data_IF_648138707083
#
_entry.id   IF_648138707083
#
_cell.length_a   1.000
_cell.length_b   1.000
_cell.length_c   1.000
_cell.angle_alpha   90.00
_cell.angle_beta   90.00
_cell.angle_gamma   90.00
#
_symmetry.space_group_name_H-M   'P 1'
#
loop_
_entity.id
_entity.type
_entity.pdbx_description
1 polymer ?
#
# COMPACT_ATOMS: atom_id res chain seq x y z
N UNK A 1 2.62 -2.53 -8.06
CA UNK A 1 2.40 -0.89 -7.81
C UNK A 1 3.25 -0.50 -9.10
N UNK A 2 2.82 0.89 -9.93
CA UNK A 2 3.27 1.59 -10.49
C UNK A 2 2.27 3.04 -10.39
N UNK A 3 3.10 3.70 -10.69
CA UNK A 3 3.16 5.34 -10.92
C UNK A 3 2.40 6.07 -11.27
N UNK A 4 0.88 6.11 -11.30
CA UNK A 4 0.00 6.94 -11.98
C UNK A 4 0.46 8.16 -12.14
N UNK A 5 0.40 9.19 -11.46
CA UNK A 5 0.44 10.78 -11.24
C UNK A 5 1.00 11.19 -10.48
N UNK A 6 1.73 12.61 -10.12
CA UNK A 6 2.22 13.18 -8.90
C UNK A 6 1.66 14.78 -8.61
N UNK A 7 1.03 14.76 -7.78
CA UNK A 7 -0.01 15.86 -7.38
C UNK A 7 0.84 16.75 -5.85
N UNK A 8 0.74 18.61 -6.19
CA UNK A 8 1.28 19.27 -5.34
C UNK A 8 1.01 19.35 -3.75
N UNK A 9 -0.39 18.81 -3.43
CA UNK A 9 -0.88 18.34 -2.04
C UNK A 9 -1.01 16.76 -2.06
N UNK A 10 -1.19 16.48 -1.19
CA UNK A 10 -1.44 15.29 -0.37
C UNK A 10 -3.41 15.51 -0.55
N UNK A 11 -3.52 16.43 -0.05
CA UNK A 11 -5.42 16.82 -0.55
C UNK A 11 -6.03 16.21 -1.86
N UNK A 12 -4.79 16.68 -2.88
CA UNK A 12 -5.21 16.61 -4.56
C UNK A 12 -4.80 15.32 -4.97
N UNK A 13 -4.34 14.45 -4.22
CA UNK A 13 -4.14 12.95 -4.72
C UNK A 13 -5.25 12.45 -4.07
N UNK A 14 -5.56 12.29 -2.80
CA UNK A 14 -6.67 11.50 -2.10
C UNK A 14 -7.75 11.72 -3.17
N UNK A 15 -8.07 13.06 -3.11
CA UNK A 15 -9.34 13.26 -4.29
C UNK A 15 -9.23 12.31 -5.63
N UNK A 16 -8.33 12.49 -6.29
CA UNK A 16 -8.05 12.17 -7.55
C UNK A 16 -7.83 10.58 -7.27
N UNK A 17 -7.12 9.65 -6.05
CA UNK A 17 -7.23 8.34 -5.47
C UNK A 17 -8.88 7.94 -5.14
N UNK A 18 -9.41 8.59 -5.10
CA UNK A 18 -10.94 8.35 -4.63
C UNK A 18 -11.73 8.27 -5.73
N UNK A 19 -11.77 9.03 -6.58
CA UNK A 19 -12.11 8.99 -7.88
C UNK A 19 -11.91 8.03 -8.50
N UNK A 20 -10.21 7.69 -8.82
CA UNK A 20 -10.10 6.47 -9.23
C UNK A 20 -10.72 5.14 -8.49
N UNK A 21 -10.73 4.86 -7.50
CA UNK A 21 -11.41 4.34 -6.56
C UNK A 21 -13.12 3.82 -6.95
N UNK A 22 -13.49 5.14 -6.88
CA UNK A 22 -15.05 5.21 -7.42
C UNK A 22 -15.03 4.26 -8.99
N UNK A 23 -14.32 4.34 -9.48
CA UNK A 23 -14.42 3.92 -10.72
C UNK A 23 -13.72 2.39 -11.03
N UNK A 24 -13.66 1.60 -9.89
CA UNK A 24 -12.96 0.34 -9.80
C UNK A 24 -11.55 0.33 -9.81
N UNK A 25 -10.75 1.18 -9.73
CA UNK A 25 -9.20 1.22 -9.79
C UNK A 25 -8.71 1.08 -7.91
N UNK A 26 -8.05 0.26 -8.08
CA UNK A 26 -7.47 -0.12 -6.40
C UNK A 26 -6.27 0.89 -6.65
N UNK A 27 -5.90 2.26 -5.38
CA UNK A 27 -5.14 2.96 -5.94
C UNK A 27 -4.53 3.28 -4.74
N UNK A 28 -2.50 3.87 -4.26
CA UNK A 28 -2.89 4.14 -2.75
C UNK A 28 -2.19 5.74 -3.37
N UNK A 29 -2.10 6.08 -1.99
CA UNK A 29 -1.45 7.44 -2.13
C UNK A 29 0.02 7.57 -1.20
N UNK A 30 1.17 7.64 -1.66
CA UNK A 30 2.00 7.97 -0.90
C UNK A 30 2.89 9.28 -1.35
N UNK A 31 2.93 9.95 0.27
CA UNK A 31 3.58 10.94 0.40
C UNK A 31 5.30 11.24 -0.17
N UNK A 32 5.51 11.89 -0.69
CA UNK A 32 6.98 12.01 -1.27
C UNK A 32 8.07 13.16 -0.96
N UNK A 33 7.37 13.50 0.25
CA UNK A 33 8.07 14.29 1.10
C UNK A 33 9.33 14.11 2.01
N UNK A 34 10.54 14.05 0.94
CA UNK A 34 11.85 13.56 1.23
C UNK A 34 12.08 14.36 2.55
N UNK A 35 12.66 13.24 3.63
CA UNK A 35 13.02 13.50 4.67
C UNK A 35 14.47 14.74 4.69
N UNK A 36 15.15 15.07 4.07
CA UNK A 36 16.07 16.31 3.87
C UNK A 36 15.32 17.76 4.20
N UNK A 37 15.41 18.23 5.52
CA UNK A 37 15.13 19.74 6.02
C UNK A 37 15.40 21.00 5.18
N UNK A 38 16.81 20.50 4.62
CA UNK A 38 17.12 21.54 3.81
C UNK A 38 16.77 21.73 2.64
N UNK A 39 16.06 20.57 1.85
CA UNK A 39 15.39 20.28 0.32
C UNK A 39 13.57 20.96 0.45
N UNK A 40 13.19 20.82 1.92
CA UNK A 40 11.93 21.02 1.77
C UNK A 40 10.65 21.97 0.92
N UNK A 41 11.59 22.65 0.27
CA UNK A 41 10.95 24.38 -0.61
C UNK A 41 11.39 23.81 -1.95
N UNK A 42 11.58 22.64 -2.44
CA UNK A 42 12.07 22.78 -4.04
C UNK A 42 11.34 21.78 -4.59
N UNK A 43 10.60 20.79 -3.60
CA UNK A 43 9.55 19.71 -4.42
C UNK A 43 8.22 20.36 -5.04
N UNK A 44 8.20 20.10 -6.10
CA UNK A 44 7.16 20.97 -6.64
C UNK A 44 6.16 19.80 -6.45
N UNK A 45 5.86 18.47 -6.09
CA UNK A 45 5.32 17.30 -5.57
C UNK A 45 5.49 16.89 -4.26
N UNK A 46 4.22 17.01 -3.81
CA UNK A 46 3.87 16.45 -2.14
C UNK A 46 3.90 15.08 -2.36
N UNK A 47 2.92 14.60 -3.13
CA UNK A 47 2.59 12.98 -3.13
C UNK A 47 2.20 12.59 -4.29
N UNK A 48 2.30 10.98 -4.72
CA UNK A 48 1.97 10.21 -5.58
C UNK A 48 0.82 9.21 -5.39
N UNK A 49 -0.29 9.37 -6.34
CA UNK A 49 -0.99 8.45 -6.63
C UNK A 49 -0.63 6.74 -7.49
N UNK A 50 -0.77 6.04 -7.27
CA UNK A 50 -0.23 4.36 -7.76
C UNK A 50 -1.30 3.82 -7.87
N UNK A 51 -1.36 3.11 -9.14
CA UNK A 51 -2.31 1.48 -9.06
C UNK A 51 -1.51 0.82 -8.33
N UNK A 52 -2.32 -0.05 -7.73
CA UNK A 52 -1.90 -1.12 -6.59
C UNK A 52 -2.04 -2.39 -7.50
N UNK A 53 -2.81 -2.58 -8.42
CA UNK A 53 -2.29 -3.51 -9.67
C UNK A 53 -1.79 -2.90 -10.85
N UNK A 54 -0.70 -3.52 -11.41
CA UNK A 54 -0.02 -2.97 -12.70
C UNK A 54 -1.21 -2.87 -13.46
N UNK A 55 -1.87 -3.87 -13.90
CA UNK A 55 -2.61 -4.12 -15.15
C UNK A 55 -3.96 -2.70 -15.04
N UNK A 56 -3.84 -1.82 -13.98
CA UNK A 56 -4.87 -1.12 -14.17
C UNK A 56 -4.60 0.42 -14.09
N UNK A 57 -3.07 0.60 -14.58
CA UNK A 57 -2.22 1.30 -14.69
C UNK A 57 -3.18 2.26 -15.90
N UNK A 58 -2.52 1.88 -16.79
CA UNK A 58 -3.06 2.58 -18.63
C UNK A 58 -4.51 2.82 -18.47
N UNK A 59 -5.58 2.22 -17.98
CA UNK A 59 -7.33 3.23 -17.67
C UNK A 59 -6.63 4.02 -16.31
N UNK A 60 -6.17 3.68 -15.61
CA UNK A 60 -6.17 4.77 -14.41
C UNK A 60 -5.67 6.42 -14.59
N UNK A 61 -4.73 5.80 -15.78
CA UNK A 61 -4.18 7.33 -16.71
C UNK A 61 -4.90 7.73 -17.34
N UNK A 62 -5.92 6.28 -18.39
CA UNK A 62 -6.92 7.06 -18.89
C UNK A 62 -8.12 7.54 -18.28
N UNK A 63 -8.59 7.26 -17.15
CA UNK A 63 -9.87 8.15 -16.59
C UNK A 63 -9.30 9.45 -15.86
N UNK A 64 -7.91 9.81 -15.53
CA UNK A 64 -7.13 11.32 -15.23
C UNK A 64 -7.28 12.12 -16.40
N UNK A 65 -7.11 11.53 -17.64
CA UNK A 65 -7.14 12.33 -18.64
C UNK A 65 -8.69 12.85 -19.64
N UNK A 66 -9.38 11.29 -19.42
CA UNK A 66 -10.62 11.55 -19.84
C UNK A 66 -11.71 10.68 -18.72
N UNK A 67 -12.48 11.63 -17.87
CA UNK A 67 -13.16 11.07 -16.89
C UNK A 67 -14.53 9.98 -17.56
N UNK A 68 -14.71 10.03 -18.46
CA UNK A 68 -15.48 9.07 -19.53
C UNK A 68 -14.76 7.77 -19.55
N UNK A 69 -13.72 7.77 -19.88
CA UNK A 69 -13.27 6.31 -19.94
C UNK A 69 -13.86 5.11 -19.02
N UNK A 70 -14.16 4.13 -19.98
CA UNK A 70 -14.59 3.37 -19.47
C UNK A 70 -13.28 1.98 -18.91
N UNK A 71 -12.82 2.04 -17.39
CA UNK A 71 -11.77 1.06 -17.08
C UNK A 71 -12.61 -0.59 -17.56
N UNK A 72 -11.16 -1.22 -18.16
CA UNK A 72 -11.87 -2.52 -18.58
C UNK A 72 -11.10 -3.29 -17.69
N UNK A 73 -10.66 -3.16 -16.55
CA UNK A 73 -9.65 -3.56 -15.72
C UNK A 73 -10.40 -2.89 -14.27
N UNK A 74 -11.71 -2.57 -14.59
CA UNK A 74 -12.52 -2.20 -13.59
C UNK A 74 -12.29 -3.20 -11.90
N UNK A 75 -12.42 -3.19 -11.60
CA UNK A 75 -12.58 -4.46 -10.31
C UNK A 75 -14.14 -3.57 -9.72
N UNK A 76 -14.74 -4.79 -9.43
CA UNK A 76 -16.21 -4.81 -8.80
C UNK A 76 -15.88 -4.63 -7.04
N UNK A 77 -17.15 -4.09 -6.00
CA UNK A 77 -16.98 -4.64 -4.62
C UNK A 77 -16.62 -6.30 -4.09
N UNK A 78 -16.76 -7.31 -4.84
CA UNK A 78 -16.70 -8.72 -4.31
C UNK A 78 -15.09 -8.82 -4.53
N UNK A 79 -14.54 -8.40 -5.94
CA UNK A 79 -13.20 -8.29 -6.02
C UNK A 79 -12.10 -7.56 -5.23
N UNK A 80 -12.82 -6.28 -4.97
CA UNK A 80 -11.79 -5.70 -3.54
C UNK A 80 -11.65 -5.75 -2.54
N UNK A 81 -13.23 -6.78 -2.12
CA UNK A 81 -13.16 -7.74 -0.78
C UNK A 81 -12.16 -8.25 -0.63
N UNK A 82 -12.06 -8.97 -1.92
CA UNK A 82 -11.02 -10.58 -2.03
C UNK A 82 -9.52 -9.83 -1.91
N UNK A 83 -9.26 -8.74 -2.45
CA UNK A 83 -7.65 -8.32 -2.66
C UNK A 83 -7.74 -7.54 -1.19
N UNK A 84 -8.28 -6.90 -0.51
CA UNK A 84 -8.26 -6.88 1.09
C UNK A 84 -7.86 -7.95 1.63
N UNK A 85 -8.93 -8.71 1.48
CA UNK A 85 -9.15 -10.01 2.55
C UNK A 85 -7.52 -11.49 2.36
N UNK A 86 -6.88 -11.20 0.78
CA UNK A 86 -5.79 -12.12 1.00
C UNK A 86 -4.49 -10.79 1.06
N UNK A 87 -5.04 -9.74 1.39
CA UNK A 87 -3.50 -9.22 2.40
C UNK A 87 -3.79 -9.26 3.71
N UNK A 88 -4.82 -9.43 4.39
CA UNK A 88 -5.34 -9.44 6.00
C UNK A 88 -4.37 -11.33 6.04
N UNK A 89 -4.98 -12.41 5.69
CA UNK A 89 -4.32 -13.46 5.55
C UNK A 89 -3.14 -13.52 5.54
N UNK A 90 -2.06 -12.81 4.46
CA UNK A 90 -0.89 -12.65 4.44
C UNK A 90 -0.17 -12.37 5.44
N UNK A 91 -0.61 -11.30 6.22
CA UNK A 91 -0.15 -10.75 7.13
C UNK A 91 -0.52 -11.21 8.34
N UNK A 92 -1.45 -12.17 8.38
CA UNK A 92 -1.78 -12.81 9.52
C UNK A 92 -0.98 -14.18 9.73
N UNK A 93 -0.88 -14.80 8.36
CA UNK A 93 0.12 -16.02 8.48
C UNK A 93 1.78 -15.16 9.02
N UNK A 94 1.86 -14.33 8.53
CA UNK A 94 3.18 -13.67 8.94
C UNK A 94 3.67 -13.75 10.53
N UNK A 95 2.51 -13.02 11.09
CA UNK A 95 2.75 -12.62 12.06
C UNK A 95 2.52 -14.17 13.28
N UNK A 96 1.64 -14.78 12.94
CA UNK A 96 2.02 -15.96 13.33
C UNK A 96 3.26 -16.80 13.04
N UNK A 97 4.03 -16.53 12.13
CA UNK A 97 5.42 -17.35 12.10
C UNK A 97 6.23 -16.74 13.23
N UNK A 98 6.06 -15.31 12.72
CA UNK A 98 7.12 -14.57 14.24
C UNK A 98 6.63 -15.02 15.54
N UNK A 99 5.81 -14.85 15.79
CA UNK A 99 5.19 -15.12 17.24
C UNK A 99 5.47 -16.61 17.65
N UNK A 100 5.67 -17.66 16.92
CA UNK A 100 6.27 -18.63 17.25
C UNK A 100 7.47 -18.86 17.10
N UNK A 101 8.37 -18.51 16.49
CA UNK A 101 9.65 -18.26 15.87
C UNK A 101 10.24 -17.68 17.41
N UNK A 102 9.57 -16.77 17.83
CA UNK A 102 9.77 -15.57 19.05
C UNK A 102 9.75 -16.70 20.67
N UNK A 103 8.61 -17.14 20.37
CA UNK A 103 7.94 -18.01 21.38
C UNK A 103 9.19 -19.24 22.08
N UNK A 104 9.71 -19.76 20.72
CA UNK A 104 10.72 -21.08 20.58
C UNK A 104 11.76 -20.51 21.23
N UNK A 105 12.45 -19.26 20.25
CA UNK A 105 13.37 -18.67 21.02
C UNK A 105 13.60 -18.50 22.46
N UNK A 106 12.31 -18.02 22.81
CA UNK A 106 12.60 -17.58 24.54
C UNK A 106 12.18 -18.68 25.37
N UNK A 107 11.85 -19.63 24.75
CA UNK A 107 11.73 -21.29 25.29
C UNK A 107 13.05 -21.89 25.89
N UNK A 108 13.21 -21.86 24.45
CA UNK A 108 14.39 -22.35 24.57
C UNK A 108 16.24 -21.72 25.30
N UNK A 109 15.86 -19.90 25.81
CA UNK A 109 16.66 -19.62 26.40
C UNK A 109 15.93 -19.83 28.01
N UNK A 110 14.79 -19.99 27.89
CA UNK A 110 14.59 -19.94 29.40
C UNK A 110 15.66 -21.32 30.03
N UNK A 111 14.81 -22.62 28.91
CA UNK A 111 15.53 -23.78 29.23
C UNK A 111 16.96 -24.00 29.54
N UNK A 112 17.64 -22.62 29.01
CA UNK A 112 19.26 -22.72 28.86
C UNK A 112 19.58 -21.75 30.33
N UNK A 113 19.04 -21.01 30.82
CA UNK A 113 18.82 -20.77 32.11
C UNK A 113 18.91 -21.16 32.93
N UNK A 114 17.90 -22.42 33.12
CA UNK A 114 17.58 -23.40 33.84
C UNK A 114 18.51 -24.19 33.91
N UNK A 115 19.12 -24.79 32.76
CA UNK A 115 20.73 -25.75 32.93
C UNK A 115 21.40 -25.10 33.16
N UNK A 116 21.81 -23.93 33.01
CA UNK A 116 22.97 -23.24 33.59
C UNK A 116 22.92 -22.96 35.38
N UNK A 117 21.89 -23.37 36.10
CA UNK A 117 21.77 -23.08 37.36
C UNK A 117 21.77 -21.86 38.03
N UNK A 118 21.27 -21.12 36.96
CA UNK A 118 20.71 -19.70 37.43
C UNK A 118 18.98 -19.80 38.05
#
# INVERSE_FOLDING_TARGET
MEMIAKYASHSEAEERAAFLRSRGIATHVSDMTSLRLNLAHQGRYRAAVWAVLPEQAEDAAALLENPEHVAETALNDHEFQQLEGEGADAARRMMIRWLTVTALVLTGLAALIVAMGL
#
